data_IF_707300609805
#
_entry.id   IF_707300609805
#
_cell.length_a   1.000
_cell.length_b   1.000
_cell.length_c   1.000
_cell.angle_alpha   90.00
_cell.angle_beta   90.00
_cell.angle_gamma   90.00
#
_symmetry.space_group_name_H-M   'P 1'
#
loop_
_entity.id
_entity.type
_entity.pdbx_description
1 polymer ?
#
# COMPACT_ATOMS: atom_id res chain seq x y z
N UNK A 1 0.43 -32.83 -36.17
CA UNK A 1 -0.04 -32.66 -35.38
C UNK A 1 0.15 -31.91 -35.12
N UNK A 2 -0.34 -31.25 -34.06
CA UNK A 2 -0.14 -31.06 -33.27
C UNK A 2 -0.53 -30.62 -32.61
N UNK A 3 -0.61 -30.01 -31.72
CA UNK A 3 -0.82 -29.74 -31.03
C UNK A 3 -1.17 -28.78 -30.53
N UNK A 4 -1.07 -29.01 -30.17
CA UNK A 4 -1.34 -28.46 -29.46
C UNK A 4 -0.85 -27.87 -28.28
N UNK A 5 -0.82 -27.95 -27.67
CA UNK A 5 -0.50 -27.63 -26.72
C UNK A 5 -0.68 -26.59 -26.12
N UNK A 6 -0.33 -25.56 -26.11
CA UNK A 6 -1.21 -24.57 -25.76
C UNK A 6 -2.06 -24.56 -24.63
N UNK A 7 -2.19 -25.78 -23.87
CA UNK A 7 -3.29 -25.27 -23.13
C UNK A 7 -2.87 -24.66 -21.78
N UNK A 8 -1.39 -25.00 -22.01
CA UNK A 8 -0.72 -24.45 -20.38
C UNK A 8 -1.15 -23.08 -20.05
N UNK A 9 -1.15 -22.01 -21.34
CA UNK A 9 -1.19 -20.95 -20.98
C UNK A 9 -2.49 -20.42 -20.27
N UNK A 10 -3.23 -21.07 -20.82
CA UNK A 10 -4.74 -20.66 -20.13
C UNK A 10 -5.31 -20.40 -18.59
N UNK A 11 -4.84 -21.82 -18.44
CA UNK A 11 -4.48 -21.99 -17.07
C UNK A 11 -3.68 -21.62 -15.93
N UNK A 12 -2.68 -21.02 -16.50
CA UNK A 12 -2.29 -20.38 -15.59
C UNK A 12 -3.13 -18.90 -15.64
N UNK A 13 -3.25 -18.40 -16.76
CA UNK A 13 -4.25 -16.91 -16.50
C UNK A 13 -5.07 -17.22 -15.51
N UNK A 14 -6.03 -18.27 -15.32
CA UNK A 14 -6.82 -17.90 -14.45
C UNK A 14 -6.42 -18.73 -12.83
N UNK A 15 -5.08 -19.05 -13.06
CA UNK A 15 -4.82 -18.70 -11.47
C UNK A 15 -4.53 -17.41 -11.00
N UNK A 16 -3.94 -16.86 -11.81
CA UNK A 16 -3.66 -15.47 -11.27
C UNK A 16 -4.73 -14.60 -11.58
N UNK A 17 -5.81 -14.97 -11.91
CA UNK A 17 -7.13 -13.95 -11.45
C UNK A 17 -7.84 -14.28 -10.30
N UNK A 18 -7.19 -15.15 -9.62
CA UNK A 18 -8.07 -16.24 -8.38
C UNK A 18 -7.09 -14.54 -7.63
N UNK A 19 -5.97 -14.50 -7.81
CA UNK A 19 -5.17 -13.61 -6.77
C UNK A 19 -6.38 -12.23 -6.62
N UNK A 20 -6.80 -11.88 -7.26
CA UNK A 20 -7.88 -10.35 -7.37
C UNK A 20 -8.14 -10.41 -6.10
N UNK A 21 -8.14 -9.15 -5.14
CA UNK A 21 -8.74 -8.83 -3.81
C UNK A 21 -10.25 -9.07 -4.38
N UNK A 22 -10.85 -9.92 -3.23
CA UNK A 22 -12.24 -9.77 -3.25
C UNK A 22 -12.70 -8.55 -3.06
N UNK A 23 -12.03 -7.79 -2.45
CA UNK A 23 -13.64 -6.18 -2.54
C UNK A 23 -13.54 -5.88 -3.74
N UNK A 24 -12.40 -6.20 -4.90
CA UNK A 24 -12.42 -5.68 -6.29
C UNK A 24 -14.01 -6.44 -7.22
N UNK A 25 -13.95 -8.07 -6.43
CA UNK A 25 -14.99 -8.44 -7.03
C UNK A 25 -16.04 -8.35 -6.59
N UNK A 26 -16.21 -8.22 -5.32
CA UNK A 26 -17.67 -8.20 -4.19
C UNK A 26 -18.15 -6.46 -4.88
N UNK A 27 -17.54 -6.03 -4.98
CA UNK A 27 -18.38 -4.21 -5.61
C UNK A 27 -17.64 -3.62 -4.88
N UNK A 28 -17.47 -3.62 -4.12
CA UNK A 28 -16.84 -2.91 -2.98
C UNK A 28 -15.39 -2.02 -3.36
N UNK A 29 -14.67 -0.88 -3.63
CA UNK A 29 -14.33 -0.76 -4.27
C UNK A 29 -13.05 -0.53 -3.09
N UNK A 30 -11.50 -0.42 -2.96
CA UNK A 30 -10.92 -0.88 -2.16
C UNK A 30 -10.54 1.14 -2.77
N UNK A 31 -9.69 1.58 -1.89
CA UNK A 31 -9.28 2.61 -2.18
C UNK A 31 -7.75 2.95 -1.25
N UNK A 32 -7.03 2.74 -2.00
CA UNK A 32 -5.26 3.13 -1.88
C UNK A 32 -4.43 4.34 -1.61
N UNK A 33 -4.40 4.70 -0.88
CA UNK A 33 -3.34 5.95 -1.17
C UNK A 33 -1.59 5.48 -1.03
N UNK A 34 -0.97 5.97 -2.04
CA UNK A 34 0.15 5.66 -2.16
C UNK A 34 1.46 6.64 -1.66
N UNK A 35 2.14 7.31 -0.80
CA UNK A 35 3.05 8.56 -1.08
C UNK A 35 4.38 7.96 -0.60
N UNK A 36 4.95 8.48 -2.05
CA UNK A 36 6.40 7.47 -2.46
C UNK A 36 6.70 9.13 -2.97
N UNK A 37 8.19 9.73 -2.68
CA UNK A 37 9.05 10.72 -3.48
C UNK A 37 9.64 10.25 -4.67
N UNK A 38 10.21 9.34 -4.57
CA UNK A 38 10.78 8.84 -5.71
C UNK A 38 9.83 8.13 -7.28
N UNK A 39 10.11 9.20 -8.15
CA UNK A 39 9.00 8.78 -8.97
C UNK A 39 9.06 7.11 -9.80
N UNK A 40 10.67 6.92 -10.17
CA UNK A 40 10.75 5.62 -10.70
C UNK A 40 9.97 4.49 -9.92
N UNK A 41 10.19 4.42 -8.40
CA UNK A 41 9.60 3.67 -7.93
C UNK A 41 8.47 3.82 -7.06
N UNK A 42 7.59 4.60 -7.37
CA UNK A 42 6.40 5.27 -7.22
C UNK A 42 5.15 4.58 -8.24
N UNK A 43 6.45 4.73 -9.48
CA UNK A 43 5.09 4.54 -10.85
C UNK A 43 4.96 2.99 -10.63
N UNK A 44 6.42 2.24 -10.13
CA UNK A 44 6.60 0.43 -10.24
C UNK A 44 5.59 0.06 -9.09
N UNK A 45 5.32 1.00 -7.98
CA UNK A 45 4.49 0.62 -6.78
C UNK A 45 2.61 0.75 -7.22
N UNK A 46 2.52 1.51 -8.13
CA UNK A 46 1.25 2.05 -8.33
C UNK A 46 0.57 1.00 -9.25
N UNK A 47 1.56 0.62 -10.56
CA UNK A 47 1.58 0.19 -11.49
C UNK A 47 0.86 -1.18 -10.89
N UNK A 48 1.94 -1.88 -10.21
CA UNK A 48 1.30 -3.40 -9.23
C UNK A 48 -0.17 -3.10 -8.41
N UNK A 49 -0.28 -2.17 -7.62
CA UNK A 49 -1.25 -1.83 -7.01
C UNK A 49 -2.87 -1.72 -7.72
N UNK A 50 -2.98 -0.86 -8.64
CA UNK A 50 -3.73 -0.53 -9.62
C UNK A 50 -3.97 -1.98 -10.59
N UNK A 51 -3.09 -3.18 -10.63
CA UNK A 51 -3.49 -4.46 -10.61
C UNK A 51 -4.43 -5.29 -9.82
N UNK A 52 -4.17 -4.76 -8.42
CA UNK A 52 -5.16 -5.55 -7.33
C UNK A 52 -5.91 -4.81 -6.30
N UNK A 53 -6.07 -3.46 -7.03
CA UNK A 53 -6.73 -2.68 -6.23
C UNK A 53 -7.64 -1.88 -7.29
N UNK A 54 -9.09 -1.41 -6.96
CA UNK A 54 -9.88 -0.82 -7.42
C UNK A 54 -9.30 0.66 -7.93
N UNK A 55 -9.03 1.28 -7.01
CA UNK A 55 -9.13 2.62 -7.17
C UNK A 55 -7.57 2.80 -5.96
N UNK A 56 -6.32 3.25 -7.13
CA UNK A 56 -5.41 3.94 -6.34
C UNK A 56 -4.87 5.58 -6.52
N UNK A 57 -4.68 5.83 -5.76
CA UNK A 57 -4.14 7.45 -5.72
C UNK A 57 -2.61 7.39 -5.62
N UNK A 58 -1.58 7.75 -6.00
CA UNK A 58 -0.09 8.23 -5.57
C UNK A 58 0.23 9.86 -5.93
N UNK A 59 0.54 9.98 -4.88
CA UNK A 59 1.07 11.46 -4.64
C UNK A 59 3.09 11.08 -4.03
N UNK A 60 3.65 11.81 -4.42
CA UNK A 60 4.82 12.44 -4.43
C UNK A 60 4.93 13.03 -3.07
N UNK A 61 4.00 13.24 -2.11
CA UNK A 61 4.33 14.16 -0.99
C UNK A 61 3.24 13.32 0.16
N UNK A 62 3.83 14.17 1.54
CA UNK A 62 2.88 14.48 2.61
C UNK A 62 1.87 15.09 2.34
N UNK A 63 2.16 16.62 1.54
CA UNK A 63 1.44 17.50 1.67
C UNK A 63 0.34 17.05 0.60
N UNK A 64 0.55 16.52 -0.57
CA UNK A 64 -0.24 15.75 -1.37
C UNK A 64 -1.28 14.71 -0.78
N UNK A 65 -1.14 13.93 -0.24
CA UNK A 65 -1.28 12.63 0.86
C UNK A 65 -2.32 13.48 1.43
N UNK A 66 -1.89 14.69 2.18
CA UNK A 66 -3.24 15.31 2.93
C UNK A 66 -4.38 15.67 1.84
N UNK A 67 -4.23 16.82 0.99
CA UNK A 67 -5.18 17.55 -0.05
C UNK A 67 -5.79 16.25 -0.02
N UNK A 68 -5.50 14.47 -0.51
CA UNK A 68 -6.07 13.67 -1.03
C UNK A 68 -6.73 12.98 0.05
N UNK A 69 -6.60 12.70 1.50
CA UNK A 69 -7.39 12.71 2.78
C UNK A 69 -8.34 13.11 2.88
N UNK A 70 -8.25 15.14 2.22
CA UNK A 70 -9.31 16.03 2.61
C UNK A 70 -10.26 15.40 1.78
N UNK A 71 -10.26 14.68 0.38
CA UNK A 71 -11.10 15.14 -0.61
C UNK A 71 -12.08 13.91 -0.78
N UNK A 72 -11.54 12.76 0.22
CA UNK A 72 -12.47 11.70 0.17
C UNK A 72 -11.96 10.50 0.89
N UNK A 73 -12.35 9.43 0.76
CA UNK A 73 -12.09 7.75 1.77
C UNK A 73 -11.03 7.11 1.33
N UNK A 74 -10.12 6.59 1.84
CA UNK A 74 -9.14 5.69 1.89
C UNK A 74 -9.28 4.43 2.43
N UNK A 75 -9.15 3.43 2.14
CA UNK A 75 -9.03 1.90 3.13
C UNK A 75 -7.72 1.74 3.47
N UNK A 76 -6.84 2.10 2.47
CA UNK A 76 -5.49 1.87 2.68
C UNK A 76 -4.77 2.64 2.35
N UNK A 77 -3.60 3.05 3.62
CA UNK A 77 -2.63 4.06 3.00
C UNK A 77 -1.03 3.64 2.99
N UNK A 78 -0.16 3.30 2.26
CA UNK A 78 1.06 3.02 1.72
C UNK A 78 1.55 4.14 1.80
N UNK A 79 2.87 4.36 2.76
CA UNK A 79 3.43 5.72 2.78
C UNK A 79 5.31 5.54 3.32
N UNK A 80 6.30 5.86 2.60
CA UNK A 80 7.27 5.79 2.47
C UNK A 80 7.69 6.69 3.86
N UNK A 81 8.53 6.18 4.94
CA UNK A 81 8.76 6.95 6.20
C UNK A 81 9.90 8.26 5.91
N UNK A 82 10.86 8.03 5.06
CA UNK A 82 11.40 9.41 4.16
C UNK A 82 11.09 10.25 3.19
N UNK A 83 10.60 11.01 3.66
CA UNK A 83 10.21 11.80 2.55
C UNK A 83 10.24 13.28 2.87
N UNK A 84 10.67 14.23 1.86
CA UNK A 84 11.50 15.43 2.25
C UNK A 84 10.36 16.44 3.11
N UNK A 85 9.99 16.92 3.59
CA UNK A 85 9.51 18.53 4.04
C UNK A 85 8.68 17.34 5.03
N UNK A 86 7.33 16.85 5.20
CA UNK A 86 6.24 15.66 5.74
C UNK A 86 7.32 14.53 5.17
N UNK A 87 7.50 14.27 6.34
CA UNK A 87 8.15 12.53 5.90
C UNK A 87 6.98 12.06 6.85
N UNK A 88 6.83 10.06 6.56
CA UNK A 88 5.73 9.64 7.39
C UNK A 88 5.18 10.00 8.56
N UNK A 89 6.08 9.94 9.51
CA UNK A 89 5.90 9.84 10.85
C UNK A 89 4.77 11.31 11.16
N UNK A 90 5.12 12.29 10.49
CA UNK A 90 4.62 13.65 10.51
C UNK A 90 2.61 13.74 9.76
N UNK A 91 3.33 12.34 8.60
CA UNK A 91 2.41 12.78 7.81
C UNK A 91 1.49 11.78 8.77
N UNK A 92 1.52 10.64 9.13
CA UNK A 92 0.66 9.87 10.04
C UNK A 92 -0.16 10.57 11.10
N UNK A 93 0.45 11.41 12.02
CA UNK A 93 -0.09 11.90 12.82
C UNK A 93 -0.97 13.38 12.24
N UNK A 94 -0.48 13.95 11.14
CA UNK A 94 -1.68 14.91 10.23
C UNK A 94 -2.79 13.76 10.02
N UNK A 95 -2.70 12.82 9.17
CA UNK A 95 -3.77 12.20 9.12
C UNK A 95 -4.89 11.61 10.48
N UNK A 96 -4.48 11.27 11.63
CA UNK A 96 -5.26 10.45 12.48
C UNK A 96 -5.90 11.49 13.34
N UNK A 97 -5.22 12.76 13.26
CA UNK A 97 -5.99 13.95 13.61
C UNK A 97 -6.99 14.38 12.94
N UNK A 98 -7.02 14.57 11.84
CA UNK A 98 -8.10 14.96 10.85
C UNK A 98 -9.12 13.42 11.23
N UNK A 99 -8.62 12.02 10.83
CA UNK A 99 -9.56 10.64 11.24
C UNK A 99 -9.07 9.54 11.86
N UNK A 100 -9.26 9.34 12.82
CA UNK A 100 -8.07 8.65 14.16
C UNK A 100 -8.73 7.21 13.25
N UNK A 101 -10.01 6.99 13.02
CA UNK A 101 -9.56 5.45 12.17
C UNK A 101 -8.71 4.81 11.33
N UNK A 102 -7.78 6.25 10.91
CA UNK A 102 -7.10 5.45 9.32
C UNK A 102 -5.72 4.73 10.46
N UNK A 103 -5.40 4.85 11.45
CA UNK A 103 -4.37 4.96 12.19
C UNK A 103 -3.85 3.48 12.15
N UNK A 104 -5.08 2.27 11.92
CA UNK A 104 -4.90 1.32 11.58
C UNK A 104 -4.63 0.40 10.06
N UNK A 105 -4.76 1.64 9.12
CA UNK A 105 -5.22 1.64 8.11
C UNK A 105 -3.33 1.51 7.15
N UNK A 106 -2.38 1.58 8.02
CA UNK A 106 -1.31 2.55 7.58
C UNK A 106 -0.41 0.85 6.92
N UNK A 107 0.14 1.33 6.16
CA UNK A 107 1.49 0.64 5.97
C UNK A 107 2.59 1.20 5.84
N UNK A 108 3.66 0.99 6.58
CA UNK A 108 5.05 2.01 5.93
C UNK A 108 5.86 1.11 5.56
N UNK A 109 6.74 2.10 4.75
CA UNK A 109 8.13 1.03 4.26
C UNK A 109 9.35 1.86 4.16
N UNK A 110 10.22 1.75 4.55
CA UNK A 110 11.70 2.30 5.22
C UNK A 110 12.35 1.29 4.84
N UNK A 111 13.87 2.17 4.73
CA UNK A 111 14.97 1.43 4.92
C UNK A 111 16.18 1.85 5.82
N UNK A 112 15.55 2.52 6.93
CA UNK A 112 15.48 2.82 8.13
C UNK A 112 15.76 2.43 9.63
N UNK A 113 15.85 0.62 9.34
CA UNK A 113 15.05 -0.08 10.99
C UNK A 113 16.18 0.25 11.47
N UNK A 114 17.32 0.70 11.83
CA UNK A 114 17.97 0.98 12.60
C UNK A 114 18.46 2.40 13.29
N UNK A 115 17.17 3.20 12.81
CA UNK A 115 17.07 4.71 13.59
C UNK A 115 16.47 4.38 14.80
N UNK A 116 16.72 5.51 15.95
CA UNK A 116 16.38 4.58 17.39
C UNK A 116 14.77 5.47 17.10
N UNK A 117 14.79 6.47 16.41
CA UNK A 117 13.35 7.60 16.92
C UNK A 117 12.30 6.59 15.44
N UNK A 118 12.71 6.00 14.08
CA UNK A 118 11.55 5.79 13.41
C UNK A 118 11.68 4.54 14.21
N UNK A 119 12.09 3.61 15.06
CA UNK A 119 11.97 2.12 15.60
C UNK A 119 10.65 2.60 16.74
N UNK A 120 11.35 3.72 17.74
CA UNK A 120 10.24 4.42 18.75
C UNK A 120 9.34 4.82 18.04
N UNK A 121 8.50 5.30 16.63
CA UNK A 121 7.75 5.56 16.81
C UNK A 121 6.72 4.43 16.31
N UNK A 122 7.12 3.83 15.51
CA UNK A 122 6.80 2.27 15.16
C UNK A 122 6.10 1.81 15.97
N UNK A 123 6.56 1.45 17.37
CA UNK A 123 6.55 0.58 18.51
C UNK A 123 4.99 1.29 19.02
N UNK A 124 5.20 2.89 19.04
CA UNK A 124 4.13 3.64 20.02
C UNK A 124 3.06 3.21 19.23
N UNK A 125 2.73 3.62 17.76
CA UNK A 125 1.79 3.45 16.85
C UNK A 125 1.36 1.99 16.73
N UNK A 126 2.15 0.86 16.92
CA UNK A 126 2.13 -0.48 16.33
C UNK A 126 2.32 -0.61 15.20
N UNK A 127 2.74 0.24 14.35
CA UNK A 127 3.26 0.04 12.68
C UNK A 127 2.98 -1.63 12.29
N UNK A 128 2.55 -1.18 11.04
CA UNK A 128 2.65 -2.66 9.95
C UNK A 128 3.88 -1.48 9.30
N UNK A 129 4.94 -2.30 9.22
CA UNK A 129 6.27 -2.00 8.49
C UNK A 129 6.33 -3.15 7.73
N UNK A 130 6.91 -2.75 6.81
CA UNK A 130 7.70 -3.20 5.55
C UNK A 130 9.53 -2.64 5.07
N UNK A 131 10.23 -3.18 5.21
CA UNK A 131 11.26 -3.14 5.09
C UNK A 131 11.96 -3.27 4.02
N UNK A 132 12.47 -2.41 3.42
CA UNK A 132 13.18 -2.06 1.76
C UNK A 132 14.49 -2.70 2.19
N UNK A 133 15.01 -3.51 1.09
CA UNK A 133 14.56 -3.76 -0.22
C UNK A 133 13.45 -5.25 0.08
N UNK A 134 12.06 -4.98 -0.77
CA UNK A 134 11.07 -5.57 0.00
C UNK A 134 10.88 -6.54 -2.04
N UNK A 135 10.06 -7.36 -1.82
CA UNK A 135 9.52 -8.02 -2.84
C UNK A 135 8.18 -7.35 -3.23
N UNK A 136 7.40 -7.42 -3.90
CA UNK A 136 6.07 -7.17 -4.81
C UNK A 136 4.97 -7.98 -3.36
N UNK A 137 5.52 -9.50 -3.38
CA UNK A 137 5.14 -10.59 -3.37
C UNK A 137 5.07 -9.84 -1.70
N UNK A 138 6.06 -9.56 -1.45
CA UNK A 138 5.77 -9.08 0.21
C UNK A 138 4.48 -8.27 0.80
N UNK A 139 4.68 -7.34 -0.49
CA UNK A 139 3.61 -6.02 -0.15
C UNK A 139 2.20 -6.84 0.01
N UNK A 140 2.19 -7.48 -1.11
CA UNK A 140 0.73 -8.07 -1.00
C UNK A 140 0.77 -8.71 0.26
N UNK A 141 1.36 -9.73 0.61
CA UNK A 141 1.24 -10.34 1.77
C UNK A 141 0.78 -9.81 3.22
N UNK A 142 1.62 -8.81 2.98
CA UNK A 142 1.66 -6.96 4.38
C UNK A 142 0.06 -7.06 4.12
N UNK A 143 0.07 -6.38 3.18
CA UNK A 143 -2.05 -5.51 3.00
C UNK A 143 -3.00 -6.54 3.20
N UNK A 144 -2.47 -8.26 2.78
CA UNK A 144 -3.61 -9.26 3.07
C UNK A 144 -4.04 -8.84 4.62
N UNK A 145 -2.58 -9.29 4.96
CA UNK A 145 -2.79 -8.67 6.70
C UNK A 145 -3.42 -7.86 7.39
N UNK A 146 -2.82 -6.73 7.09
CA UNK A 146 -4.13 -5.53 7.29
C UNK A 146 -5.53 -5.14 7.36
N UNK A 147 -6.22 -6.00 5.90
CA UNK A 147 -7.05 -5.92 5.67
C UNK A 147 -7.92 -7.25 6.55
N UNK A 148 -7.18 -8.33 6.74
CA UNK A 148 -7.89 -9.20 7.55
C UNK A 148 -8.11 -8.55 9.33
N UNK A 149 -7.21 -8.11 9.91
CA UNK A 149 -6.87 -7.47 11.14
C UNK A 149 -8.07 -6.49 11.45
N UNK A 150 -8.59 -5.87 10.36
CA UNK A 150 -9.38 -5.28 10.57
C UNK A 150 -10.69 -5.50 10.40
N UNK A 151 -11.04 -6.80 10.17
CA UNK A 151 -12.49 -7.10 9.85
C UNK A 151 -12.99 -7.71 11.11
#
# INVERSE_FOLDING_TARGET
>A
MRLPPRTPEPEEIVTIEIEVPPACVAGSAQRVLLLEDRDDFREVLRDHLVSRFCQVTSVPSGVEGLREIRKGAFDLIICDMMMPRVGGEMFYWAVTRLRPALGQRFVFFTGHRNNPAIEFFFQRVNATVITKPFTLKALDSTIRDVFRKLR
#
